data_IF_308194532118
#
_entry.id   IF_308194532118
#
_cell.length_a   1.000
_cell.length_b   1.000
_cell.length_c   1.000
_cell.angle_alpha   90.00
_cell.angle_beta   90.00
_cell.angle_gamma   90.00
#
_symmetry.space_group_name_H-M   'P 1'
#
loop_
_entity.id
_entity.type
_entity.pdbx_description
1 polymer ?
#
# COMPACT_ATOMS: atom_id res chain seq x y z
N UNK A 1 8.12 21.30 1.08
CA UNK A 1 8.17 19.99 1.20
C UNK A 1 7.20 18.90 1.40
N UNK A 2 6.06 19.24 0.76
CA UNK A 2 5.34 17.91 0.77
C UNK A 2 5.51 16.85 0.04
N UNK A 3 6.75 16.51 0.16
CA UNK A 3 7.11 15.17 -0.41
C UNK A 3 6.46 14.27 0.59
N UNK A 4 5.17 14.21 1.18
CA UNK A 4 3.84 14.36 0.94
C UNK A 4 3.60 13.05 2.18
N UNK A 5 2.69 13.06 3.41
CA UNK A 5 2.59 12.79 3.99
C UNK A 5 1.99 11.34 3.60
N UNK A 6 1.08 11.76 2.49
CA UNK A 6 0.10 10.83 2.47
C UNK A 6 1.69 9.49 1.29
N UNK A 7 2.34 9.82 1.36
CA UNK A 7 3.52 8.67 0.42
C UNK A 7 3.93 8.01 1.46
N UNK A 8 4.77 8.61 2.32
CA UNK A 8 5.02 8.21 3.77
C UNK A 8 4.13 7.42 4.24
N UNK A 9 2.79 7.41 4.14
CA UNK A 9 1.93 6.81 4.79
C UNK A 9 1.44 5.39 4.34
N UNK A 10 1.52 5.38 2.87
CA UNK A 10 1.15 4.35 1.91
C UNK A 10 2.20 3.65 1.80
N UNK A 11 3.91 4.00 2.29
CA UNK A 11 5.17 2.91 1.90
C UNK A 11 4.70 2.37 3.51
N UNK A 12 4.52 3.46 4.80
CA UNK A 12 4.09 2.36 5.53
C UNK A 12 3.38 1.21 6.01
N UNK A 13 2.13 1.57 5.26
CA UNK A 13 1.25 0.66 4.79
C UNK A 13 1.56 -0.80 4.36
N UNK A 14 2.62 -0.29 3.11
CA UNK A 14 2.99 -1.31 2.51
C UNK A 14 4.06 -2.79 2.97
N UNK A 15 4.44 -1.73 3.91
CA UNK A 15 6.15 -1.95 5.26
C UNK A 15 5.12 -3.16 5.83
N UNK A 16 4.07 -2.46 6.29
CA UNK A 16 3.52 -3.33 7.68
C UNK A 16 2.87 -5.06 6.96
N UNK A 17 2.16 -4.58 5.76
CA UNK A 17 1.54 -5.88 4.98
C UNK A 17 2.82 -6.95 4.15
N UNK A 18 4.03 -6.49 3.90
CA UNK A 18 4.72 -6.86 3.50
C UNK A 18 5.37 -7.64 4.76
N UNK A 19 5.47 -7.40 5.56
CA UNK A 19 6.20 -7.91 6.83
C UNK A 19 4.96 -9.06 7.96
N UNK A 20 3.75 -9.40 7.31
CA UNK A 20 3.01 -9.49 7.61
C UNK A 20 2.62 -10.94 7.64
N UNK A 21 3.54 -11.86 7.97
CA UNK A 21 3.95 -13.44 7.93
C UNK A 21 2.24 -14.28 6.91
N UNK A 22 1.52 -13.91 7.72
CA UNK A 22 0.45 -14.76 7.90
C UNK A 22 -0.40 -14.37 6.08
N UNK A 23 -0.49 -12.97 5.79
CA UNK A 23 -0.41 -12.71 4.56
C UNK A 23 0.42 -13.47 3.62
N UNK A 24 1.44 -12.88 3.71
CA UNK A 24 2.41 -13.74 2.78
C UNK A 24 2.75 -15.05 2.23
N UNK A 25 1.96 -16.08 3.63
CA UNK A 25 1.96 -17.57 3.35
C UNK A 25 0.67 -17.70 2.54
N UNK A 26 -0.21 -17.31 3.11
CA UNK A 26 -1.52 -17.38 1.71
C UNK A 26 -1.35 -16.71 0.31
N UNK A 27 -0.56 -16.03 0.42
CA UNK A 27 -0.22 -15.78 -1.45
C UNK A 27 1.17 -15.86 -1.95
N UNK A 28 1.92 -17.03 -1.37
CA UNK A 28 2.68 -17.67 -1.62
C UNK A 28 4.14 -16.57 -1.87
N UNK A 29 3.78 -15.23 -0.91
CA UNK A 29 5.09 -14.86 -1.08
C UNK A 29 4.25 -13.23 -1.01
N UNK A 30 5.34 -11.68 -1.21
CA UNK A 30 4.91 -10.95 -1.10
C UNK A 30 4.40 -10.33 -2.75
N UNK A 31 3.18 -10.53 -2.35
CA UNK A 31 2.41 -10.13 -3.94
C UNK A 31 1.28 -8.73 -3.96
N UNK A 32 2.41 -7.82 -3.38
CA UNK A 32 1.82 -6.51 -2.87
C UNK A 32 1.95 -5.50 -4.04
N UNK A 33 1.23 -4.88 -4.73
CA UNK A 33 1.40 -4.32 -6.05
C UNK A 33 0.92 -2.65 -6.14
N UNK A 34 1.45 -1.94 -6.82
CA UNK A 34 0.61 -0.42 -6.72
C UNK A 34 0.35 -0.49 -8.45
N UNK A 35 1.26 -1.11 -9.40
CA UNK A 35 1.11 -1.13 -10.34
C UNK A 35 0.92 -2.82 -10.60
N UNK A 36 0.29 -3.25 -11.01
CA UNK A 36 0.32 -4.98 -11.05
C UNK A 36 0.45 -5.38 -12.21
N UNK A 37 1.89 -6.13 -12.44
CA UNK A 37 2.00 -6.84 -13.82
C UNK A 37 1.15 -7.85 -14.71
N UNK A 38 1.54 -7.45 -15.63
CA UNK A 38 0.20 -8.19 -16.62
C UNK A 38 0.44 -9.25 -16.60
N UNK A 39 0.82 -10.69 -15.76
CA UNK A 39 0.95 -11.64 -15.28
C UNK A 39 1.11 -12.71 -13.77
N UNK A 40 0.60 -11.26 -12.87
CA UNK A 40 0.90 -11.62 -11.43
C UNK A 40 -0.27 -12.57 -11.23
N UNK A 41 0.29 -13.30 -10.71
CA UNK A 41 0.07 -15.03 -10.22
C UNK A 41 -1.16 -14.93 -9.09
N UNK A 42 -2.32 -14.87 -9.20
CA UNK A 42 -3.22 -14.71 -8.20
C UNK A 42 -2.89 -16.04 -6.99
N UNK A 43 -3.22 -15.63 -5.25
CA UNK A 43 -3.89 -14.13 -4.97
C UNK A 43 -2.59 -13.02 -4.76
N UNK A 44 -3.22 -12.08 -5.29
CA UNK A 44 -2.49 -10.57 -4.73
C UNK A 44 -3.33 -9.66 -4.50
N UNK A 45 -2.60 -8.41 -4.18
CA UNK A 45 -3.60 -7.58 -3.41
C UNK A 45 -2.76 -6.29 -3.97
N UNK A 46 -3.24 -5.35 -4.44
CA UNK A 46 -3.29 -3.47 -4.94
C UNK A 46 -3.41 -2.88 -4.33
N UNK A 47 -2.51 -1.84 -4.12
CA UNK A 47 -2.62 -0.07 -3.24
C UNK A 47 -2.89 0.93 -4.67
N UNK A 48 -4.57 0.57 -4.51
CA UNK A 48 -5.34 1.61 -5.42
C UNK A 48 -4.92 3.15 -5.02
N UNK A 49 -5.64 3.67 -5.82
CA UNK A 49 -5.75 5.25 -5.91
C UNK A 49 -6.34 5.50 -4.38
N UNK A 50 -5.43 6.75 -3.85
CA UNK A 50 -5.60 7.51 -2.64
C UNK A 50 -5.94 8.79 -2.53
N UNK A 51 -6.64 8.87 -1.54
CA UNK A 51 -7.44 10.41 -1.92
C UNK A 51 -6.71 11.40 -0.34
N UNK A 52 -6.86 12.50 -0.52
CA UNK A 52 -5.91 12.96 0.62
C UNK A 52 -6.97 14.37 0.84
N UNK A 53 -8.00 14.49 1.70
CA UNK A 53 -8.40 15.66 2.42
C UNK A 53 -7.85 16.15 3.27
N UNK A 54 -8.09 18.24 3.11
CA UNK A 54 -7.81 18.56 4.18
C UNK A 54 -8.62 19.02 5.47
N UNK A 55 -8.62 18.32 6.58
CA UNK A 55 -8.98 18.67 7.40
C UNK A 55 -8.48 19.73 8.79
N UNK A 56 -7.89 21.15 8.31
CA UNK A 56 -7.42 22.07 8.68
C UNK A 56 -8.45 22.86 9.20
N UNK A 57 -8.60 22.94 10.34
CA UNK A 57 -9.58 23.72 10.94
C UNK A 57 -8.77 25.06 11.25
N UNK A 58 -9.38 26.51 10.64
CA UNK A 58 -8.66 28.06 10.59
C UNK A 58 -8.14 27.98 11.73
N UNK A 59 -7.23 28.11 12.48
CA UNK A 59 -6.85 28.74 14.07
C UNK A 59 -7.41 30.24 13.88
#
# INVERSE_FOLDING_TARGET
MTQSASWALQKGIYQKLAADTALTQLMGGVHIYDDVPRDAAYPYLTLGQSVVRDWSTAT
#
